data_IF_353701830039
#
_entry.id   IF_353701830039
#
_cell.length_a   1.000
_cell.length_b   1.000
_cell.length_c   1.000
_cell.angle_alpha   90.00
_cell.angle_beta   90.00
_cell.angle_gamma   90.00
#
_symmetry.space_group_name_H-M   'P 1'
#
loop_
_entity.id
_entity.type
_entity.pdbx_description
1 polymer ?
#
# COMPACT_ATOMS: atom_id res chain seq x y z
N UNK A 1 36.49 -40.71 12.31
CA UNK A 1 35.90 -39.53 13.65
C UNK A 1 35.58 -38.26 12.85
N UNK A 2 34.30 -38.41 11.76
CA UNK A 2 33.83 -37.23 11.17
C UNK A 2 32.82 -36.67 11.39
N UNK A 3 32.88 -35.63 11.67
CA UNK A 3 31.46 -34.66 12.08
C UNK A 3 30.62 -34.71 11.33
N UNK A 4 29.00 -35.46 11.20
CA UNK A 4 28.08 -34.85 10.74
C UNK A 4 27.38 -33.77 11.11
N UNK A 5 27.29 -32.48 10.77
CA UNK A 5 26.38 -31.49 11.06
C UNK A 5 25.36 -31.69 10.45
N UNK A 6 24.28 -32.41 10.59
CA UNK A 6 22.69 -32.29 10.29
C UNK A 6 21.89 -31.56 11.60
N UNK A 7 22.30 -29.82 11.17
CA UNK A 7 20.96 -29.29 11.20
C UNK A 7 20.28 -29.46 10.20
N UNK A 8 18.90 -29.94 11.19
CA UNK A 8 17.54 -30.42 10.09
C UNK A 8 17.13 -28.90 10.08
N UNK A 9 16.97 -28.78 8.39
CA UNK A 9 16.47 -27.33 7.67
C UNK A 9 14.93 -27.72 7.97
N UNK A 10 14.54 -26.45 8.85
CA UNK A 10 13.08 -26.08 8.96
C UNK A 10 12.44 -25.66 7.88
N UNK A 11 11.94 -25.96 6.66
CA UNK A 11 11.49 -25.75 6.13
C UNK A 11 10.12 -24.87 6.54
N UNK A 12 10.45 -23.54 6.68
CA UNK A 12 9.12 -22.63 6.95
C UNK A 12 8.36 -22.83 6.01
N UNK A 13 7.67 -23.31 5.37
CA UNK A 13 6.81 -23.62 4.30
C UNK A 13 5.59 -22.81 4.42
N UNK A 14 5.20 -21.76 3.54
CA UNK A 14 4.02 -21.01 3.79
C UNK A 14 2.50 -21.16 3.76
N UNK A 15 2.55 -22.61 4.39
CA UNK A 15 1.47 -23.16 3.99
C UNK A 15 0.83 -22.86 5.37
N UNK A 16 1.10 -21.46 6.61
CA UNK A 16 0.58 -21.58 7.72
C UNK A 16 -0.17 -20.06 6.93
N UNK A 17 0.77 -19.39 6.38
CA UNK A 17 -0.04 -18.06 5.68
C UNK A 17 -1.58 -18.27 4.88
N UNK A 18 -1.04 -19.58 3.45
CA UNK A 18 -2.19 -19.97 2.85
C UNK A 18 -3.42 -20.32 3.66
N UNK A 19 -3.17 -21.23 5.03
CA UNK A 19 -4.66 -21.35 5.40
C UNK A 19 -5.51 -20.17 6.00
N UNK A 20 -5.07 -19.18 6.44
CA UNK A 20 -5.38 -17.57 6.79
C UNK A 20 -6.34 -16.91 5.74
N UNK A 21 -5.78 -17.34 4.92
CA UNK A 21 -6.52 -16.54 3.69
C UNK A 21 -6.98 -17.16 2.68
N UNK A 22 -8.47 -17.09 3.40
CA UNK A 22 -9.64 -17.98 1.87
C UNK A 22 -9.49 -17.25 0.78
N UNK A 23 -8.41 -15.83 0.55
CA UNK A 23 -8.87 -15.09 -0.94
C UNK A 23 -9.59 -14.19 -0.75
N UNK A 24 -10.14 -14.10 0.27
CA UNK A 24 -11.41 -13.00 0.20
C UNK A 24 -11.11 -11.95 0.99
N UNK A 25 -9.91 -11.88 1.35
CA UNK A 25 -9.62 -10.82 2.88
C UNK A 25 -8.76 -9.73 1.82
N UNK A 26 -10.01 -8.49 2.44
CA UNK A 26 -9.41 -6.83 2.22
C UNK A 26 -8.41 -6.81 2.17
N UNK A 27 -7.17 -6.45 1.53
CA UNK A 27 -5.55 -5.59 2.02
C UNK A 27 -5.32 -4.63 1.91
N UNK A 28 -5.07 -3.46 2.71
CA UNK A 28 -4.98 -2.63 3.00
C UNK A 28 -3.37 -1.68 2.32
N UNK A 29 -3.62 -1.24 1.21
CA UNK A 29 -2.59 -0.10 1.04
C UNK A 29 -2.54 1.13 1.45
N UNK A 30 -1.70 1.44 2.73
CA UNK A 30 -2.01 2.75 3.44
C UNK A 30 -0.98 4.15 2.78
N UNK A 31 -1.38 4.90 2.07
CA UNK A 31 -1.03 5.92 1.31
C UNK A 31 -0.79 7.08 2.06
N UNK A 32 -0.19 8.14 2.71
CA UNK A 32 -0.57 9.22 3.55
C UNK A 32 0.09 8.78 4.86
N UNK A 33 -0.46 10.21 5.91
CA UNK A 33 0.05 9.97 6.99
C UNK A 33 0.94 10.42 7.32
N UNK A 34 1.20 10.82 8.81
CA UNK A 34 2.36 10.77 9.48
C UNK A 34 3.58 9.47 9.85
N UNK A 35 4.19 9.86 10.96
CA UNK A 35 4.75 8.37 11.80
C UNK A 35 4.05 7.41 12.02
N UNK A 36 2.91 7.57 12.71
CA UNK A 36 1.98 6.93 13.03
C UNK A 36 0.62 6.27 12.67
N UNK A 37 0.54 7.41 11.57
CA UNK A 37 -0.56 6.44 10.96
C UNK A 37 -2.17 6.87 11.31
N UNK A 38 -2.62 7.43 11.87
CA UNK A 38 -3.75 6.76 12.60
C UNK A 38 -4.84 6.50 12.07
N UNK A 39 -4.98 7.41 11.14
CA UNK A 39 -6.32 7.22 10.09
C UNK A 39 -6.65 5.60 9.56
N UNK A 40 -5.34 5.25 8.97
CA UNK A 40 -5.62 3.71 8.65
C UNK A 40 -5.35 2.75 9.79
N UNK A 41 -4.62 3.22 10.57
CA UNK A 41 -5.01 2.07 11.89
C UNK A 41 -6.20 1.90 12.20
N UNK A 42 -7.28 3.02 12.16
CA UNK A 42 -9.00 2.60 12.58
C UNK A 42 -9.60 1.95 11.32
N UNK A 43 -8.80 1.70 10.16
CA UNK A 43 -9.07 0.56 9.24
C UNK A 43 -8.19 -0.79 9.92
N UNK A 44 -7.28 -0.45 9.96
CA UNK A 44 -6.23 -1.69 10.64
C UNK A 44 -7.20 -3.09 11.62
N UNK A 45 -7.78 -1.91 12.39
CA UNK A 45 -8.57 -2.69 13.47
C UNK A 45 -9.73 -3.43 13.65
N UNK A 46 -10.03 -2.95 12.46
CA UNK A 46 -11.46 -4.05 11.73
C UNK A 46 -11.22 -5.59 11.44
N UNK A 47 -11.99 -6.29 11.96
CA UNK A 47 -11.87 -8.05 11.58
C UNK A 47 -12.07 -8.24 10.34
N UNK A 48 -10.81 -9.07 9.65
CA UNK A 48 -10.88 -9.37 8.22
C UNK A 48 -10.32 -8.44 7.41
N UNK A 49 -9.60 -7.62 7.98
CA UNK A 49 -8.69 -6.61 6.93
C UNK A 49 -7.05 -6.80 7.42
N UNK A 50 -6.24 -7.05 6.30
CA UNK A 50 -5.04 -6.89 6.85
C UNK A 50 -4.17 -5.94 6.33
N UNK A 51 -3.23 -5.48 6.65
CA UNK A 51 -2.18 -4.67 6.04
C UNK A 51 -0.91 -5.34 5.33
N UNK A 52 -1.09 -4.57 4.42
CA UNK A 52 0.22 -4.44 3.27
C UNK A 52 0.97 -3.68 3.56
N UNK A 53 1.28 -2.82 2.81
CA UNK A 53 2.11 -1.24 2.91
C UNK A 53 1.74 -0.42 3.51
N UNK A 54 2.03 0.64 4.51
CA UNK A 54 1.58 1.83 4.66
C UNK A 54 2.84 2.97 4.11
N UNK A 55 2.33 3.80 3.55
CA UNK A 55 3.35 4.44 3.02
C UNK A 55 3.23 5.65 3.24
N UNK A 56 3.85 6.39 4.36
CA UNK A 56 3.72 7.74 4.54
C UNK A 56 3.59 8.66 3.89
N UNK A 57 3.54 10.25 4.28
CA UNK A 57 3.39 11.18 3.49
C UNK A 57 4.80 11.78 3.27
N UNK A 58 5.60 11.61 3.84
CA UNK A 58 6.85 11.98 3.89
C UNK A 58 8.14 11.26 2.70
N UNK A 59 7.41 9.92 3.27
CA UNK A 59 7.96 8.60 1.79
C UNK A 59 7.55 9.01 0.43
N UNK A 60 6.81 10.17 0.39
CA UNK A 60 6.17 10.35 -1.07
C UNK A 60 6.75 11.48 -1.17
N UNK A 61 7.68 12.06 -1.50
CA UNK A 61 8.39 13.27 -1.86
C UNK A 61 8.16 13.44 -3.88
N UNK A 62 7.00 14.70 -3.63
CA UNK A 62 6.44 15.27 -5.26
C UNK A 62 6.88 16.77 -5.27
N UNK A 63 7.66 17.16 -6.75
CA UNK A 63 8.18 18.08 -7.19
C UNK A 63 6.81 18.79 -7.11
N UNK A 64 6.69 19.98 -7.15
CA UNK A 64 5.80 21.29 -7.34
C UNK A 64 6.03 21.47 -8.78
N UNK A 65 5.04 21.24 -9.73
CA UNK A 65 4.52 21.73 -10.79
C UNK A 65 4.63 23.14 -11.11
N UNK A 66 4.64 24.36 -10.36
CA UNK A 66 4.73 25.40 -10.45
C UNK A 66 2.67 25.58 -10.71
N UNK A 67 2.86 27.01 -11.60
CA UNK A 67 1.42 27.66 -11.81
C UNK A 67 0.60 27.05 -12.48
N UNK A 68 0.74 26.29 -12.90
CA UNK A 68 -0.66 25.15 -14.01
C UNK A 68 -1.12 24.29 -12.96
N UNK A 69 -1.79 24.56 -12.12
CA UNK A 69 -2.31 23.21 -11.23
C UNK A 69 -3.76 22.93 -11.57
N UNK A 70 -4.45 23.78 -12.29
CA UNK A 70 -5.63 23.37 -12.26
C UNK A 70 -5.69 22.49 -13.81
N UNK A 71 -4.83 21.38 -14.23
CA UNK A 71 -5.08 20.39 -15.40
C UNK A 71 -3.61 19.43 -14.62
N UNK A 72 -3.34 19.41 -13.62
CA UNK A 72 -2.11 18.76 -13.42
C UNK A 72 -2.30 17.05 -13.95
N UNK A 73 -1.37 16.59 -15.11
CA UNK A 73 -1.24 15.85 -15.81
C UNK A 73 -0.08 14.85 -14.21
N UNK A 74 -0.62 14.31 -14.07
CA UNK A 74 0.20 12.92 -13.13
C UNK A 74 1.62 12.91 -13.65
N UNK A 75 2.37 12.83 -14.83
CA UNK A 75 3.39 13.25 -15.75
C UNK A 75 4.14 14.06 -15.03
N UNK A 76 3.58 15.41 -15.06
CA UNK A 76 3.89 16.64 -15.18
C UNK A 76 4.70 16.73 -13.79
N UNK A 77 4.48 15.86 -12.59
CA UNK A 77 4.79 16.08 -10.85
C UNK A 77 6.13 15.26 -10.94
N UNK A 78 6.48 15.67 -10.75
CA UNK A 78 7.98 14.54 -10.87
C UNK A 78 8.19 14.27 -9.14
N UNK A 79 9.52 13.28 -8.88
CA UNK A 79 9.60 12.62 -7.95
C UNK A 79 8.92 11.05 -7.64
N UNK A 80 9.78 10.19 -6.38
CA UNK A 80 9.94 8.81 -6.47
C UNK A 80 8.85 8.53 -5.73
N UNK A 81 7.14 9.31 -5.59
CA UNK A 81 6.16 8.55 -5.41
C UNK A 81 5.49 8.01 -6.20
N UNK A 82 5.28 8.13 -7.67
CA UNK A 82 4.85 6.66 -8.18
C UNK A 82 5.36 5.67 -8.05
N UNK A 83 6.72 5.15 -8.33
CA UNK A 83 7.74 3.75 -8.44
C UNK A 83 7.32 3.68 -6.51
N UNK A 84 7.25 4.53 -5.19
CA UNK A 84 7.19 4.12 -4.51
C UNK A 84 5.60 3.19 -4.11
N UNK A 85 4.69 3.87 -4.78
CA UNK A 85 3.42 3.47 -4.65
C UNK A 85 2.99 2.17 -5.53
N UNK A 86 3.54 1.97 -6.74
CA UNK A 86 3.46 0.86 -7.50
C UNK A 86 4.15 -0.41 -7.02
N UNK A 87 5.94 -0.53 -6.57
CA UNK A 87 6.75 -1.16 -5.98
C UNK A 87 5.52 -1.87 -4.98
N UNK A 88 5.22 -1.24 -3.95
CA UNK A 88 4.61 -1.50 -2.72
C UNK A 88 3.34 -2.33 -3.25
N UNK A 89 2.63 -1.61 -4.01
CA UNK A 89 1.20 -2.20 -4.45
C UNK A 89 1.92 -3.66 -4.91
N UNK A 90 3.08 -3.73 -6.07
CA UNK A 90 2.92 -4.89 -6.51
C UNK A 90 3.55 -5.90 -5.36
N UNK A 91 4.22 -5.91 -4.66
CA UNK A 91 4.81 -5.87 -3.10
C UNK A 91 3.66 -6.88 -2.32
N UNK A 92 2.99 -5.91 -2.43
CA UNK A 92 1.92 -6.72 -1.28
C UNK A 92 0.71 -7.69 -2.17
N UNK A 93 0.66 -7.49 -3.55
CA UNK A 93 -0.33 -8.07 -4.49
C UNK A 93 0.46 -9.59 -4.33
N UNK A 94 1.69 -9.72 -4.20
CA UNK A 94 3.13 -10.48 -4.25
C UNK A 94 2.45 -11.24 -2.67
N UNK A 95 2.82 -10.71 -1.59
CA UNK A 95 2.36 -11.10 -0.54
C UNK A 95 1.20 -11.80 -0.20
N UNK A 96 0.03 -11.38 -0.68
CA UNK A 96 -1.29 -11.61 -0.86
C UNK A 96 -1.74 -12.20 -1.67
N UNK A 97 -1.37 -13.56 -2.29
CA UNK A 97 -1.78 -14.33 -3.40
C UNK A 97 -3.65 -14.35 -3.13
N UNK A 98 -4.39 -13.64 -4.19
CA UNK A 98 -5.80 -14.04 -4.26
C UNK A 98 -7.02 -12.67 -3.33
N UNK A 99 -5.83 -11.91 -2.56
CA UNK A 99 -6.65 -11.21 -1.25
C UNK A 99 -6.82 -9.49 -2.66
N UNK A 100 -7.65 -9.25 -1.66
CA UNK A 100 -8.20 -7.84 -2.67
C UNK A 100 -7.70 -6.55 -2.00
N UNK A 101 -6.47 -6.23 -2.78
CA UNK A 101 -5.55 -5.15 -2.57
C UNK A 101 -6.71 -3.96 -2.59
N UNK A 102 -6.96 -2.59 -1.67
CA UNK A 102 -7.52 -1.88 -1.57
C UNK A 102 -6.76 -0.90 -1.19
N UNK A 103 -6.10 0.71 -1.92
CA UNK A 103 -5.83 1.93 -1.75
C UNK A 103 -6.64 2.57 -0.94
N UNK A 104 -6.10 3.13 0.31
CA UNK A 104 -6.93 4.36 1.20
C UNK A 104 -5.82 5.25 1.43
N UNK A 105 -6.47 6.66 0.94
CA UNK A 105 -5.97 7.43 1.00
C UNK A 105 -5.90 8.56 2.41
N UNK A 106 -4.65 8.98 3.43
CA UNK A 106 -5.20 10.12 4.17
C UNK A 106 -5.26 11.44 3.43
N UNK A 107 -6.37 12.14 3.56
CA UNK A 107 -6.82 12.80 2.49
C UNK A 107 -6.24 14.58 3.14
N UNK A 108 -5.94 14.11 4.99
CA UNK A 108 -5.99 15.07 5.36
C UNK A 108 -4.31 15.57 5.84
N UNK A 109 -3.66 14.22 4.98
CA UNK A 109 -1.82 13.81 5.16
C UNK A 109 -1.08 15.28 3.51
N UNK A 110 -1.80 15.07 3.00
CA UNK A 110 -1.70 15.51 1.96
C UNK A 110 -1.85 17.08 1.11
N UNK A 111 -1.87 18.23 0.70
CA UNK A 111 -1.94 19.09 -0.07
C UNK A 111 -3.31 18.30 -1.26
N UNK A 112 -3.74 19.36 -1.46
CA UNK A 112 -5.38 19.20 -2.55
C UNK A 112 -4.64 18.74 -3.85
N UNK A 113 -4.00 19.19 -4.47
CA UNK A 113 -3.07 18.82 -5.54
C UNK A 113 -2.34 17.60 -5.27
N UNK A 114 -1.68 17.26 -4.42
CA UNK A 114 -0.54 15.81 -4.17
C UNK A 114 -1.62 14.50 -4.41
N UNK A 115 -2.84 15.24 -3.57
CA UNK A 115 -4.40 14.36 -3.33
C UNK A 115 -4.61 13.81 -4.79
N UNK A 116 -5.00 14.86 -5.29
CA UNK A 116 -5.63 14.77 -7.10
C UNK A 116 -4.80 13.67 -7.55
N UNK A 117 -3.60 14.24 -7.67
CA UNK A 117 -2.27 13.37 -8.66
C UNK A 117 -1.97 12.11 -8.04
N UNK A 118 -2.37 12.32 -6.85
CA UNK A 118 -2.02 10.24 -6.28
C UNK A 118 -2.93 9.68 -6.91
N UNK A 119 -4.45 10.06 -6.91
CA UNK A 119 -5.80 9.49 -6.89
C UNK A 119 -6.00 9.32 -8.27
N UNK A 120 -5.93 10.21 -9.09
CA UNK A 120 -5.24 10.11 -11.02
C UNK A 120 -4.26 9.07 -11.00
N UNK A 121 -3.01 8.52 -10.39
CA UNK A 121 -2.36 7.85 -10.93
C UNK A 121 -3.06 6.61 -10.26
N UNK A 122 -3.02 6.78 -9.66
CA UNK A 122 -3.95 5.01 -8.66
C UNK A 122 -5.02 4.45 -9.94
N UNK A 123 -5.58 5.76 -10.36
CA UNK A 123 -7.27 5.01 -11.45
C UNK A 123 -6.44 4.56 -12.64
N UNK A 124 -5.36 5.44 -13.19
CA UNK A 124 -4.05 5.23 -14.09
C UNK A 124 -3.91 3.56 -14.12
N UNK A 125 -3.28 3.39 -12.60
CA UNK A 125 -2.47 2.13 -12.45
C UNK A 125 -3.75 1.24 -12.07
N UNK A 126 -5.13 1.45 -12.48
CA UNK A 126 -5.76 0.28 -12.57
C UNK A 126 -6.17 0.33 -10.85
N UNK A 127 -5.39 0.13 -10.02
CA UNK A 127 -5.71 0.53 -8.51
C UNK A 127 -6.73 0.68 -7.42
N UNK A 128 -7.27 -0.05 -7.11
CA UNK A 128 -8.76 0.18 -6.22
C UNK A 128 -8.92 1.35 -4.99
N UNK A 129 -9.39 1.81 -4.69
CA UNK A 129 -9.16 3.20 -4.00
C UNK A 129 -10.45 2.87 -3.27
N UNK A 130 -9.90 2.61 -1.64
CA UNK A 130 -11.12 2.28 -0.59
C UNK A 130 -11.37 3.39 0.50
N UNK A 131 -12.69 3.43 0.71
CA UNK A 131 -13.18 4.62 1.76
C UNK A 131 -12.82 3.46 2.62
N UNK A 132 -12.96 3.79 4.35
CA UNK A 132 -12.58 3.50 5.63
C UNK A 132 -13.47 2.18 5.70
N UNK A 133 -15.14 2.57 5.40
CA UNK A 133 -16.56 1.34 5.14
C UNK A 133 -16.46 0.21 4.44
N UNK A 134 -15.65 0.17 2.85
CA UNK A 134 -15.55 -0.58 2.42
C UNK A 134 -14.26 -2.00 2.56
N UNK A 135 -13.81 -1.52 3.71
CA UNK A 135 -12.81 -2.76 4.62
C UNK A 135 -13.13 -3.13 6.20
N UNK A 136 -14.93 -3.04 6.05
CA UNK A 136 -15.54 -3.67 6.79
C UNK A 136 -16.79 -4.62 6.18
#
# INVERSE_FOLDING_TARGET
>A
MEWVDEFPSFQIEGHWFYSWNNGSNKILLGIGGGHYVPRHMDIVLKDGVWVGHLLSGYSLPMEDPGQSKTKLNTEAVRGTWREAIKVSFEATKSAFPGGEVLAHLDHKSFKSWQRNVVTTFLVEQNIKIGKASDFS
#
